data_IF_254128888961
#
_entry.id   IF_254128888961
#
_cell.length_a   1.000
_cell.length_b   1.000
_cell.length_c   1.000
_cell.angle_alpha   90.00
_cell.angle_beta   90.00
_cell.angle_gamma   90.00
#
_symmetry.space_group_name_H-M   'P 1'
#
loop_
_entity.id
_entity.type
_entity.pdbx_description
1 polymer ?
#
# COMPACT_ATOMS: atom_id res chain seq x y z
N UNK A 1 10.16 50.21 42.86
CA UNK A 1 10.42 50.52 41.23
C UNK A 1 10.65 48.53 40.59
N UNK A 2 9.82 47.64 40.39
CA UNK A 2 10.05 46.56 39.83
C UNK A 2 10.26 46.51 38.29
N UNK A 3 11.40 46.57 37.63
CA UNK A 3 12.17 46.20 36.52
C UNK A 3 11.27 44.81 35.81
N UNK A 4 10.40 45.12 35.29
CA UNK A 4 9.92 43.91 34.10
C UNK A 4 10.43 43.32 33.30
N UNK A 5 11.62 42.36 32.62
CA UNK A 5 12.17 41.93 31.70
C UNK A 5 11.34 41.67 30.50
N UNK A 6 11.48 41.84 29.44
CA UNK A 6 10.82 41.48 27.82
C UNK A 6 10.87 39.95 27.75
N UNK A 7 9.51 39.86 27.57
CA UNK A 7 9.62 38.30 27.15
C UNK A 7 10.04 37.88 26.22
N UNK A 8 10.61 36.65 25.74
CA UNK A 8 11.46 36.52 24.50
C UNK A 8 10.42 35.56 24.42
N UNK A 9 9.70 35.55 23.00
CA UNK A 9 9.22 34.47 22.05
C UNK A 9 9.80 33.89 21.50
N UNK A 10 9.50 32.90 21.24
CA UNK A 10 10.56 31.32 20.98
C UNK A 10 10.60 31.42 19.35
N UNK A 11 11.46 31.26 18.77
CA UNK A 11 11.27 31.29 17.20
C UNK A 11 10.53 30.33 16.45
N UNK A 12 9.67 30.94 16.10
CA UNK A 12 8.62 30.05 14.96
C UNK A 12 9.77 29.01 14.09
N UNK A 13 9.26 27.28 14.13
CA UNK A 13 9.92 26.78 13.22
C UNK A 13 9.91 27.05 11.65
N UNK A 14 11.12 27.34 11.61
CA UNK A 14 11.05 27.24 9.48
C UNK A 14 10.58 26.19 9.39
N UNK A 15 9.50 26.54 8.85
CA UNK A 15 8.73 24.87 7.36
C UNK A 15 9.70 25.57 6.33
N UNK A 16 10.55 24.17 6.53
CA UNK A 16 11.22 23.72 5.37
C UNK A 16 10.32 23.64 3.71
N UNK A 17 10.00 24.63 3.43
CA UNK A 17 8.70 24.70 1.67
C UNK A 17 9.75 23.43 1.07
N UNK A 18 8.32 22.75 1.30
CA UNK A 18 9.16 21.82 -0.17
C UNK A 18 8.78 22.38 -1.75
N UNK A 19 9.77 21.65 -1.86
CA UNK A 19 9.64 22.50 -3.80
C UNK A 19 8.30 22.49 -4.52
N UNK A 20 8.02 23.28 -4.77
CA UNK A 20 6.35 23.32 -5.65
C UNK A 20 6.68 22.78 -6.79
N UNK A 21 7.90 22.16 -7.01
CA UNK A 21 7.64 20.88 -8.82
C UNK A 21 7.99 20.04 -8.89
N UNK A 22 7.47 19.02 -8.24
CA UNK A 22 7.32 17.47 -8.58
C UNK A 22 6.96 17.77 -10.01
N UNK A 23 8.18 17.49 -11.00
CA UNK A 23 7.96 17.19 -12.39
C UNK A 23 7.14 15.85 -12.65
N UNK A 24 5.94 16.03 -12.58
CA UNK A 24 4.80 14.97 -13.46
C UNK A 24 5.84 14.50 -14.60
N UNK A 25 6.76 13.39 -14.01
CA UNK A 25 6.97 12.31 -15.15
C UNK A 25 5.42 11.50 -15.32
N UNK A 26 4.87 11.17 -16.10
CA UNK A 26 4.05 10.58 -16.27
C UNK A 26 4.03 9.10 -16.25
N UNK A 27 4.24 8.33 -14.43
CA UNK A 27 4.81 7.29 -13.95
C UNK A 27 3.50 6.24 -14.98
N UNK A 28 2.50 6.39 -15.43
CA UNK A 28 1.26 5.48 -15.90
C UNK A 28 2.50 5.39 -17.69
N UNK A 29 3.46 6.14 -17.83
CA UNK A 29 3.44 5.82 -19.12
C UNK A 29 4.97 4.69 -19.03
N UNK A 30 5.82 4.74 -17.65
CA UNK A 30 6.62 3.82 -17.26
C UNK A 30 5.97 2.75 -16.70
N UNK A 31 4.80 2.61 -16.40
CA UNK A 31 4.17 1.18 -15.55
C UNK A 31 3.39 0.78 -17.20
N UNK A 32 4.64 -0.10 -18.06
CA UNK A 32 3.78 -1.31 -18.57
C UNK A 32 3.63 -2.49 -18.17
N UNK A 33 2.36 -2.95 -17.58
CA UNK A 33 1.99 -4.24 -17.50
C UNK A 33 1.73 -4.97 -18.37
N UNK A 34 2.59 -5.36 -19.36
CA UNK A 34 2.61 -6.35 -20.47
C UNK A 34 1.77 -7.50 -19.46
N UNK A 35 0.67 -7.58 -19.98
CA UNK A 35 0.21 -9.17 -19.89
C UNK A 35 0.59 -10.32 -20.35
N UNK A 36 1.45 -10.64 -19.62
CA UNK A 36 1.98 -12.05 -19.72
C UNK A 36 1.35 -12.67 -21.15
N UNK A 37 1.92 -13.28 -22.11
CA UNK A 37 0.76 -13.65 -23.19
C UNK A 37 -0.08 -14.58 -22.47
N UNK A 38 -1.62 -14.68 -22.34
CA UNK A 38 -2.26 -16.08 -22.39
C UNK A 38 -2.05 -17.08 -23.75
N UNK A 39 -1.13 -17.55 -23.23
CA UNK A 39 -0.77 -18.68 -24.08
C UNK A 39 -0.84 -18.51 -25.71
N UNK A 40 0.30 -17.39 -26.21
CA UNK A 40 -0.20 -17.35 -27.52
C UNK A 40 -0.41 -18.73 -28.35
N UNK A 41 -1.24 -18.96 -29.20
CA UNK A 41 -1.48 -20.08 -30.40
C UNK A 41 -0.49 -20.50 -30.76
N UNK A 42 0.68 -20.97 -29.84
CA UNK A 42 2.04 -21.12 -30.31
C UNK A 42 2.83 -21.33 -29.66
N UNK A 43 3.12 -21.69 -28.69
CA UNK A 43 3.98 -22.56 -27.43
C UNK A 43 5.18 -21.98 -26.69
N UNK A 44 5.30 -20.72 -26.85
CA UNK A 44 6.43 -19.90 -25.83
C UNK A 44 6.17 -19.80 -24.18
N UNK A 45 6.46 -20.57 -23.45
CA UNK A 45 6.69 -20.57 -22.10
C UNK A 45 7.65 -19.76 -21.71
N UNK A 46 7.66 -18.96 -20.71
CA UNK A 46 8.18 -17.94 -20.10
C UNK A 46 9.37 -18.75 -19.46
N UNK A 47 10.30 -17.84 -19.12
CA UNK A 47 11.64 -18.38 -18.55
C UNK A 47 11.02 -18.36 -16.93
N UNK A 48 11.78 -19.37 -16.24
CA UNK A 48 11.18 -19.06 -14.80
C UNK A 48 11.77 -17.68 -14.17
N UNK A 49 12.51 -16.89 -14.73
CA UNK A 49 12.45 -15.43 -14.04
C UNK A 49 11.98 -14.79 -14.16
N UNK A 50 11.38 -14.85 -15.60
CA UNK A 50 10.16 -13.82 -16.19
C UNK A 50 8.79 -14.01 -15.41
N UNK A 51 9.12 -15.79 -15.15
CA UNK A 51 7.31 -15.82 -14.64
C UNK A 51 7.18 -16.02 -12.44
N UNK A 52 9.00 -15.79 -12.35
CA UNK A 52 8.70 -15.01 -10.81
C UNK A 52 8.99 -13.59 -10.78
N UNK A 53 8.93 -13.17 -11.74
CA UNK A 53 8.87 -11.54 -11.67
C UNK A 53 7.17 -11.84 -12.30
N UNK A 54 6.99 -11.67 -12.90
CA UNK A 54 5.31 -11.98 -13.02
C UNK A 54 4.74 -12.01 -12.17
N UNK A 55 5.04 -13.41 -11.29
CA UNK A 55 4.31 -13.68 -10.22
C UNK A 55 4.46 -12.57 -9.06
N UNK A 56 5.98 -12.05 -8.60
CA UNK A 56 5.97 -11.12 -7.51
C UNK A 56 5.21 -9.54 -8.18
N UNK A 57 4.62 -9.33 -9.21
CA UNK A 57 4.02 -8.35 -9.72
C UNK A 57 2.92 -8.49 -9.64
N UNK A 58 1.99 -9.60 -9.54
CA UNK A 58 0.71 -10.19 -9.19
C UNK A 58 0.79 -9.64 -7.89
N UNK A 59 1.43 -10.69 -6.42
CA UNK A 59 1.55 -10.58 -5.49
C UNK A 59 1.30 -9.01 -4.91
N UNK A 60 2.43 -8.17 -5.65
CA UNK A 60 2.90 -6.92 -4.95
C UNK A 60 1.00 -5.65 -5.19
N UNK A 61 0.74 -5.78 -6.57
CA UNK A 61 -0.71 -5.66 -7.19
C UNK A 61 -1.93 -5.90 -6.47
N UNK A 62 -2.12 -7.44 -6.19
CA UNK A 62 -3.53 -8.05 -6.02
C UNK A 62 -3.75 -8.79 -4.36
N UNK A 63 -2.74 -8.88 -3.59
CA UNK A 63 -2.78 -9.56 -2.76
C UNK A 63 -3.77 -8.73 -1.73
N UNK A 64 -4.03 -9.32 -0.81
CA UNK A 64 -5.04 -9.07 0.11
C UNK A 64 -4.86 -9.22 1.50
N UNK A 65 -4.93 -8.85 2.90
CA UNK A 65 -4.70 -9.61 4.35
C UNK A 65 -5.69 -10.45 4.18
N UNK A 66 -5.74 -11.51 4.95
CA UNK A 66 -6.59 -12.57 5.42
C UNK A 66 -7.65 -12.08 6.12
N UNK A 67 -9.01 -12.07 5.65
CA UNK A 67 -10.14 -11.26 6.47
C UNK A 67 -10.32 -11.98 7.80
N UNK A 68 -10.12 -12.88 7.68
CA UNK A 68 -9.73 -14.04 9.12
C UNK A 68 -8.60 -14.09 9.88
N UNK A 69 -7.85 -13.84 9.71
CA UNK A 69 -6.44 -13.46 10.04
C UNK A 69 -5.57 -15.36 10.09
N UNK A 70 -6.39 -16.18 9.35
CA UNK A 70 -5.45 -17.56 9.06
C UNK A 70 -4.12 -16.97 8.77
N UNK A 71 -3.20 -18.12 9.53
CA UNK A 71 -1.72 -18.18 9.33
C UNK A 71 -1.48 -18.48 7.81
N UNK A 72 -0.41 -17.65 6.80
CA UNK A 72 -0.35 -18.75 5.66
C UNK A 72 -0.13 -17.70 4.44
N UNK A 73 0.13 -17.99 3.51
CA UNK A 73 -0.34 -17.05 2.16
C UNK A 73 -1.56 -18.14 1.35
N UNK A 74 -2.95 -17.56 1.40
CA UNK A 74 -3.32 -18.68 0.82
C UNK A 74 -4.05 -17.80 -1.26
N UNK A 75 -4.67 -19.23 -2.06
CA UNK A 75 -5.10 -18.25 -3.01
C UNK A 75 -6.56 -17.22 -2.54
N UNK A 76 -6.55 -15.82 -3.15
CA UNK A 76 -7.23 -14.87 -2.76
C UNK A 76 -8.36 -14.76 -4.31
N UNK A 77 -9.36 -16.03 -3.54
CA UNK A 77 -10.70 -16.00 -4.32
C UNK A 77 -11.30 -15.11 -4.83
N UNK A 78 -11.33 -13.65 -4.16
CA UNK A 78 -12.21 -12.65 -4.30
C UNK A 78 -11.32 -11.93 -5.77
N UNK A 79 -10.43 -12.63 -6.06
CA UNK A 79 -9.61 -11.69 -6.98
C UNK A 79 -9.14 -12.61 -8.11
N UNK A 80 -8.81 -13.84 -7.91
CA UNK A 80 -8.37 -15.14 -8.47
C UNK A 80 -6.74 -15.02 -8.89
N UNK A 81 -6.17 -14.12 -8.40
CA UNK A 81 -4.68 -13.52 -8.64
C UNK A 81 -4.12 -13.22 -6.72
N UNK A 82 -3.38 -13.32 -7.03
CA UNK A 82 -2.34 -12.95 -5.80
C UNK A 82 -2.72 -13.83 -4.76
N UNK A 83 -2.66 -13.35 -3.15
CA UNK A 83 -3.08 -14.32 -2.41
C UNK A 83 -3.63 -13.35 -1.02
N UNK A 84 -4.55 -14.18 -0.40
CA UNK A 84 -4.80 -13.40 1.05
C UNK A 84 -3.10 -14.02 1.87
N UNK A 85 -2.91 -12.94 2.44
CA UNK A 85 -1.42 -13.25 3.31
C UNK A 85 -2.07 -12.91 4.67
N UNK A 86 -1.38 -14.01 5.90
CA UNK A 86 -1.94 -14.08 7.03
C UNK A 86 -1.11 -13.24 7.97
N UNK A 87 -1.41 -13.14 9.16
CA UNK A 87 -0.58 -12.25 10.11
C UNK A 87 0.90 -12.85 10.52
N UNK A 88 1.17 -13.91 10.18
CA UNK A 88 2.57 -14.78 10.19
C UNK A 88 3.21 -14.15 9.25
N UNK A 89 3.09 -14.14 7.88
CA UNK A 89 3.40 -13.65 6.78
C UNK A 89 4.06 -12.13 6.98
N UNK A 90 2.88 -11.03 7.42
CA UNK A 90 3.41 -10.05 7.71
C UNK A 90 4.26 -9.73 8.69
N UNK A 91 4.46 -10.45 9.91
CA UNK A 91 5.56 -10.41 11.19
C UNK A 91 6.50 -11.01 10.62
N UNK A 92 6.79 -11.49 9.40
CA UNK A 92 8.37 -12.52 9.42
C UNK A 92 8.47 -11.40 8.00
N UNK A 93 7.99 -10.79 7.05
CA UNK A 93 8.21 -9.76 6.67
C UNK A 93 8.67 -8.39 7.60
N UNK A 94 7.96 -7.95 8.30
CA UNK A 94 8.44 -6.24 8.80
C UNK A 94 9.65 -6.48 9.85
N UNK A 95 9.42 -8.07 10.60
CA UNK A 95 10.62 -8.28 11.53
C UNK A 95 11.92 -8.38 10.50
N UNK A 96 12.32 -9.48 9.21
CA UNK A 96 13.62 -9.31 8.43
C UNK A 96 13.64 -8.27 7.85
N UNK A 97 12.62 -6.89 7.79
CA UNK A 97 13.58 -5.77 7.23
C UNK A 97 13.39 -4.48 8.32
N UNK A 98 13.08 -5.01 9.57
CA UNK A 98 12.89 -3.89 10.83
C UNK A 98 12.13 -3.11 10.56
N UNK A 99 11.28 -2.88 9.69
CA UNK A 99 9.72 -2.39 9.48
C UNK A 99 8.34 -2.13 11.02
N UNK A 100 8.09 -1.45 11.22
CA UNK A 100 6.81 -1.34 12.08
C UNK A 100 5.55 -1.55 11.31
N UNK A 101 5.28 -1.56 10.27
CA UNK A 101 3.78 -1.67 9.94
C UNK A 101 4.10 -1.63 8.11
N UNK A 102 3.07 -2.16 7.71
CA UNK A 102 2.94 -2.30 6.40
C UNK A 102 1.54 -1.21 5.81
N UNK A 103 1.87 -0.70 4.92
CA UNK A 103 0.60 0.90 4.49
C UNK A 103 0.12 0.18 3.26
N UNK A 104 -1.17 -0.24 2.74
CA UNK A 104 -1.25 -0.23 1.60
C UNK A 104 -2.82 -0.17 1.43
N UNK A 105 -3.17 -0.07 0.15
CA UNK A 105 -4.71 0.41 -0.70
C UNK A 105 -5.42 -1.15 -0.77
N UNK A 106 -6.30 -0.50 -1.84
CA UNK A 106 -6.87 -1.81 -2.97
C UNK A 106 -8.65 -1.87 -2.19
N UNK A 107 -8.53 -2.42 -0.67
CA UNK A 107 -9.86 -2.79 -0.57
C UNK A 107 -10.69 -1.27 -0.40
N UNK A 108 -11.63 -1.62 -0.96
CA UNK A 108 -12.68 0.03 0.04
C UNK A 108 -12.60 -0.55 1.57
N UNK A 109 -12.67 0.85 2.34
CA UNK A 109 -12.90 0.03 3.99
C UNK A 109 -14.40 1.23 3.88
N UNK A 110 -15.09 0.89 4.89
CA UNK A 110 -16.33 1.65 5.42
C UNK A 110 -15.68 2.94 5.65
N UNK A 111 -14.66 3.35 6.48
CA UNK A 111 -14.09 4.45 7.14
C UNK A 111 -12.92 4.85 6.21
N UNK A 112 -12.78 4.58 5.47
CA UNK A 112 -11.50 4.85 4.71
C UNK A 112 -10.10 4.10 4.91
N UNK A 113 -10.21 3.35 6.13
CA UNK A 113 -9.06 3.00 6.89
C UNK A 113 -9.72 1.56 7.51
N UNK A 114 -8.79 0.58 7.73
CA UNK A 114 -9.35 -0.11 8.25
C UNK A 114 -7.67 -1.01 8.96
N UNK A 115 -7.09 -1.09 10.68
CA UNK A 115 -6.47 -2.10 10.97
C UNK A 115 -6.07 -3.72 10.85
N UNK A 116 -5.34 -4.27 10.37
CA UNK A 116 -5.45 -5.53 10.67
C UNK A 116 -4.12 -6.01 11.11
N UNK A 117 -4.21 -7.49 11.33
CA UNK A 117 -2.69 -8.32 11.78
C UNK A 117 -2.22 -7.48 12.72
N UNK A 118 -3.02 -7.02 13.97
CA UNK A 118 -2.52 -6.51 15.59
C UNK A 118 -2.09 -5.15 15.06
N UNK A 119 -2.23 -4.45 14.35
CA UNK A 119 -2.24 -3.09 13.87
C UNK A 119 -1.05 -3.10 13.28
N UNK A 120 -0.68 -4.12 12.75
CA UNK A 120 0.61 -4.62 11.44
C UNK A 120 0.40 -3.74 9.98
N UNK A 121 -0.48 -4.28 9.99
CA UNK A 121 -1.47 -3.63 8.26
C UNK A 121 -2.21 -2.70 8.08
N UNK A 122 -2.20 -1.51 8.09
CA UNK A 122 -2.74 -0.22 7.53
C UNK A 122 -3.14 -0.75 5.95
N UNK A 123 -4.81 -0.56 6.33
CA UNK A 123 -5.45 -0.92 4.53
C UNK A 123 -6.01 0.81 4.64
N UNK A 124 -5.88 1.95 3.77
CA UNK A 124 -6.13 3.08 3.27
C UNK A 124 -6.80 2.95 1.78
N UNK A 125 -8.39 3.84 1.71
CA UNK A 125 -8.61 3.99 0.50
C UNK A 125 -9.25 5.53 0.88
N UNK A 126 -8.75 6.31 -0.42
CA UNK A 126 -9.04 7.53 -0.36
C UNK A 126 -10.22 8.03 -1.45
N UNK A 127 -11.22 7.25 -2.14
CA UNK A 127 -12.06 7.61 -2.72
C UNK A 127 -13.47 6.88 -1.77
N UNK A 128 -13.68 8.35 -1.23
CA UNK A 128 -15.34 8.14 -0.81
C UNK A 128 -16.82 7.92 -1.77
N UNK A 129 -17.37 7.35 -1.63
CA UNK A 129 -18.79 7.32 -1.82
C UNK A 129 -18.54 6.32 -2.77
N UNK A 130 -18.10 5.13 -3.12
CA UNK A 130 -17.09 4.47 -4.11
C UNK A 130 -18.26 3.67 -4.34
N UNK A 131 -18.10 3.89 -5.99
CA UNK A 131 -19.50 3.45 -7.08
C UNK A 131 -20.64 3.52 -6.27
N UNK A 132 -20.70 4.54 -5.61
CA UNK A 132 -22.49 5.10 -4.97
C UNK A 132 -22.71 4.53 -3.42
N UNK A 133 -21.77 3.56 -3.13
CA UNK A 133 -21.77 3.82 -2.10
C UNK A 133 -21.45 4.60 -0.97
N UNK A 134 -21.50 4.69 0.48
CA UNK A 134 -21.29 5.49 1.68
C UNK A 134 -20.22 5.56 2.02
N UNK A 135 -19.29 4.53 1.59
CA UNK A 135 -17.55 4.79 2.33
C UNK A 135 -17.10 5.90 2.34
N UNK A 136 -16.28 6.55 3.36
CA UNK A 136 -15.39 7.78 3.64
C UNK A 136 -14.16 7.35 2.65
N UNK A 137 -13.08 8.43 2.56
CA UNK A 137 -12.35 8.59 2.23
C UNK A 137 -11.23 8.90 2.88
N UNK A 138 -9.64 8.38 3.27
CA UNK A 138 -9.01 8.64 4.33
C UNK A 138 -7.42 9.09 3.67
N UNK A 139 -6.34 9.40 3.80
CA UNK A 139 -5.47 10.10 3.70
C UNK A 139 -4.40 9.91 4.94
N UNK A 140 -3.17 9.45 5.14
CA UNK A 140 -2.20 9.38 6.21
C UNK A 140 -1.21 10.56 5.83
N UNK A 141 -0.72 11.46 7.39
CA UNK A 141 -0.07 12.39 7.44
C UNK A 141 0.86 12.27 8.04
#
# INVERSE_FOLDING_TARGET
MSLTQPSQTPPTPRIHEFPAEIHRKDIVSDISIEVPPKSKSGGQQLTPDEDNEYRQMQDLLWSDPDPHNRQGCRNNDDRNIGCFFGPDITEQFLNEYNYSMLIRSHQVKERGYEFTHDHKVLTVFSASNYCGGSNWGAVIR
#
